data_IF_779508809629
#
_entry.id   IF_779508809629
#
_cell.length_a   1.000
_cell.length_b   1.000
_cell.length_c   1.000
_cell.angle_alpha   90.00
_cell.angle_beta   90.00
_cell.angle_gamma   90.00
#
_symmetry.space_group_name_H-M   'P 1'
#
loop_
_entity.id
_entity.type
_entity.pdbx_description
1 polymer ?
#
# COMPACT_ATOMS: atom_id res chain seq x y z
N UNK A 1 -25.79 28.12 -15.22
CA UNK A 1 -26.58 27.99 -14.05
C UNK A 1 -28.26 28.18 -13.83
N UNK A 2 -28.88 27.51 -14.43
CA UNK A 2 -30.37 27.73 -14.79
C UNK A 2 -31.04 27.43 -14.22
N UNK A 3 -30.85 25.62 -13.73
CA UNK A 3 -31.69 24.85 -13.22
C UNK A 3 -32.35 25.17 -11.85
N UNK A 4 -32.21 26.12 -11.15
CA UNK A 4 -32.52 26.41 -9.77
C UNK A 4 -33.59 27.59 -9.87
N UNK A 5 -33.64 28.39 -11.17
CA UNK A 5 -34.77 29.66 -11.30
C UNK A 5 -35.97 29.39 -11.09
N UNK A 6 -36.80 28.47 -10.71
CA UNK A 6 -37.67 28.00 -10.24
C UNK A 6 -38.11 27.89 -9.09
N UNK A 7 -36.92 27.29 -8.20
CA UNK A 7 -37.02 26.94 -6.96
C UNK A 7 -36.77 28.48 -6.41
N UNK A 8 -35.86 29.47 -7.12
CA UNK A 8 -35.70 30.01 -6.09
C UNK A 8 -36.55 31.37 -6.27
N UNK A 9 -37.54 31.31 -7.01
CA UNK A 9 -38.88 31.96 -7.33
C UNK A 9 -39.60 31.96 -5.70
N UNK A 10 -39.87 30.64 -6.29
CA UNK A 10 -40.75 29.65 -4.99
C UNK A 10 -40.13 29.74 -3.72
N UNK A 11 -38.94 30.03 -2.83
CA UNK A 11 -38.27 29.98 -2.40
C UNK A 11 -37.78 31.85 -1.55
N UNK A 12 -38.40 32.43 -2.64
CA UNK A 12 -37.35 33.95 -1.78
C UNK A 12 -37.97 34.05 -0.51
N UNK A 13 -37.54 35.71 0.10
CA UNK A 13 -37.57 35.95 1.34
C UNK A 13 -38.84 36.28 1.36
N UNK A 14 -39.80 36.01 0.57
CA UNK A 14 -41.42 36.21 1.12
C UNK A 14 -42.19 35.04 0.85
N UNK A 15 -41.59 33.85 0.60
CA UNK A 15 -42.14 32.86 0.45
C UNK A 15 -43.32 32.00 1.44
N UNK A 16 -44.21 31.71 1.10
CA UNK A 16 -45.55 31.13 1.69
C UNK A 16 -45.34 29.49 1.96
N UNK A 17 -44.04 28.93 1.05
CA UNK A 17 -44.01 27.66 1.86
C UNK A 17 -43.18 27.53 2.86
N UNK A 18 -43.55 26.62 3.70
CA UNK A 18 -43.14 27.08 5.13
C UNK A 18 -41.77 25.78 5.07
N UNK A 19 -41.74 24.63 4.00
CA UNK A 19 -40.59 23.87 3.72
C UNK A 19 -39.38 24.76 3.15
N UNK A 20 -39.24 25.97 2.16
CA UNK A 20 -38.22 26.76 1.93
C UNK A 20 -37.69 27.35 3.38
N UNK A 21 -38.72 27.56 4.43
CA UNK A 21 -37.91 28.14 5.80
C UNK A 21 -37.48 27.06 6.50
N UNK A 22 -37.86 25.74 6.39
CA UNK A 22 -37.52 24.30 7.43
C UNK A 22 -35.89 23.99 6.38
N UNK A 23 -36.06 23.88 5.22
CA UNK A 23 -34.83 23.48 4.72
C UNK A 23 -34.49 24.18 3.80
N UNK A 24 -33.30 24.82 4.59
CA UNK A 24 -32.23 26.02 3.61
C UNK A 24 -31.28 25.11 2.44
N UNK A 25 -31.47 25.59 1.33
CA UNK A 25 -30.33 25.56 0.30
C UNK A 25 -29.29 25.57 0.92
N UNK A 26 -28.87 24.28 0.16
CA UNK A 26 -27.57 23.39 -0.05
C UNK A 26 -26.44 24.36 -0.75
N UNK A 27 -25.46 25.56 -0.05
CA UNK A 27 -24.75 26.41 -1.29
C UNK A 27 -23.87 25.35 -1.54
N UNK A 28 -23.52 25.72 -2.82
CA UNK A 28 -22.45 25.05 -4.02
C UNK A 28 -22.17 23.59 -4.57
N UNK A 29 -24.02 23.07 -4.31
CA UNK A 29 -24.17 21.96 -5.02
C UNK A 29 -23.46 21.96 -6.83
N UNK A 30 -22.55 20.67 -6.93
CA UNK A 30 -22.23 20.63 -8.19
C UNK A 30 -23.72 20.31 -8.94
N UNK A 31 -23.54 20.80 -10.48
CA UNK A 31 -24.41 20.23 -11.56
C UNK A 31 -24.43 18.66 -11.60
N UNK A 32 -25.13 17.94 -11.73
CA UNK A 32 -25.74 16.63 -12.12
C UNK A 32 -24.89 16.00 -13.48
N UNK A 33 -24.22 17.26 -13.95
CA UNK A 33 -22.88 16.80 -14.88
C UNK A 33 -22.03 16.84 -14.35
N UNK A 34 -21.29 17.87 -13.61
CA UNK A 34 -20.07 17.62 -13.16
C UNK A 34 -19.97 16.20 -11.77
N UNK A 35 -21.20 16.12 -11.32
CA UNK A 35 -21.08 15.32 -10.26
C UNK A 35 -20.97 13.40 -11.15
N UNK A 36 -21.67 13.70 -11.86
CA UNK A 36 -21.60 12.64 -13.25
C UNK A 36 -20.21 12.39 -13.55
N UNK A 37 -19.44 13.28 -13.64
CA UNK A 37 -18.10 13.16 -14.55
C UNK A 37 -17.18 12.63 -13.22
N UNK A 38 -17.77 13.36 -11.93
CA UNK A 38 -16.57 12.79 -10.76
C UNK A 38 -16.71 11.52 -10.64
N UNK A 39 -18.31 10.76 -10.53
CA UNK A 39 -18.53 9.32 -10.28
C UNK A 39 -18.01 8.70 -11.55
N UNK A 40 -17.71 8.97 -12.61
CA UNK A 40 -17.15 8.16 -13.38
C UNK A 40 -16.03 8.53 -13.81
N UNK A 41 -15.24 9.37 -13.28
CA UNK A 41 -13.72 9.43 -12.78
C UNK A 41 -13.05 8.59 -12.15
N UNK A 42 -13.61 8.69 -10.24
CA UNK A 42 -13.40 7.95 -9.55
C UNK A 42 -13.57 6.22 -9.45
N UNK A 43 -14.70 5.56 -10.22
CA UNK A 43 -14.78 4.24 -10.60
C UNK A 43 -14.51 3.91 -11.61
N UNK A 44 -13.68 5.18 -12.40
CA UNK A 44 -12.87 4.42 -13.45
C UNK A 44 -11.21 4.22 -12.64
N UNK A 45 -10.81 4.58 -12.04
CA UNK A 45 -9.67 4.94 -11.78
C UNK A 45 -9.29 4.03 -10.61
N UNK A 46 -10.72 3.62 -9.73
CA UNK A 46 -10.50 2.74 -8.80
C UNK A 46 -12.04 2.25 -8.35
N UNK A 47 -12.23 1.00 -7.93
CA UNK A 47 -13.00 -0.21 -8.15
C UNK A 47 -13.28 0.23 -6.48
N UNK A 48 -14.73 0.97 -6.36
CA UNK A 48 -15.21 0.89 -4.84
C UNK A 48 -16.42 0.62 -4.83
N UNK A 49 -16.99 0.29 -3.57
CA UNK A 49 -18.51 -0.36 -3.28
C UNK A 49 -19.13 1.15 -3.64
N UNK A 50 -20.59 1.25 -4.63
CA UNK A 50 -21.21 2.28 -4.65
C UNK A 50 -21.21 2.35 -6.50
N UNK A 51 -19.75 2.24 -7.02
CA UNK A 51 -19.71 2.49 -8.26
C UNK A 51 -21.02 1.28 -9.25
N UNK A 52 -21.21 0.22 -8.98
CA UNK A 52 -22.16 -0.53 -9.35
C UNK A 52 -23.61 -0.05 -9.59
N UNK A 53 -23.74 0.80 -8.48
CA UNK A 53 -24.92 1.53 -8.22
C UNK A 53 -25.41 2.53 -10.01
N UNK A 54 -24.38 2.51 -10.62
CA UNK A 54 -24.76 4.06 -11.91
C UNK A 54 -24.09 2.87 -13.04
N UNK A 55 -24.62 2.34 -13.84
CA UNK A 55 -24.09 1.99 -15.22
C UNK A 55 -24.52 3.52 -16.11
N UNK A 56 -23.06 3.52 -16.47
CA UNK A 56 -22.86 4.60 -17.53
C UNK A 56 -22.77 4.28 -19.03
N UNK A 57 -23.60 4.29 -19.73
CA UNK A 57 -24.03 4.18 -21.16
C UNK A 57 -22.68 4.72 -21.81
N UNK A 58 -21.76 3.50 -22.91
CA UNK A 58 -20.77 4.19 -23.70
C UNK A 58 -21.31 5.47 -24.89
N UNK A 59 -22.61 5.71 -25.05
CA UNK A 59 -22.94 6.87 -26.32
C UNK A 59 -23.21 7.88 -25.19
N UNK A 60 -22.65 8.52 -24.17
CA UNK A 60 -22.39 9.31 -23.25
C UNK A 60 -24.03 10.19 -23.36
N UNK A 61 -24.73 9.59 -22.57
CA UNK A 61 -26.25 9.91 -21.64
C UNK A 61 -26.14 9.74 -20.20
N UNK A 62 -27.35 10.39 -18.78
CA UNK A 62 -27.05 10.08 -17.84
C UNK A 62 -27.47 8.94 -17.30
N UNK A 63 -26.70 8.25 -16.45
CA UNK A 63 -26.56 7.22 -15.93
C UNK A 63 -27.74 6.82 -14.81
N UNK A 64 -28.79 5.80 -14.88
CA UNK A 64 -30.11 5.59 -14.50
C UNK A 64 -29.93 5.40 -13.11
N UNK A 65 -29.39 6.48 -12.27
CA UNK A 65 -28.99 6.32 -10.50
C UNK A 65 -28.80 7.44 -10.33
N UNK A 66 -29.33 7.25 -8.74
CA UNK A 66 -29.08 8.63 -8.01
C UNK A 66 -27.77 9.09 -7.66
N UNK A 67 -27.08 9.96 -8.81
CA UNK A 67 -25.65 10.21 -8.86
C UNK A 67 -25.30 11.21 -7.22
N UNK A 68 -26.49 11.32 -6.59
CA UNK A 68 -25.67 12.73 -5.65
C UNK A 68 -25.40 11.72 -4.63
N UNK A 69 -26.55 10.43 -3.79
CA UNK A 69 -26.84 9.87 -3.19
C UNK A 69 -25.15 8.75 -3.52
N UNK A 70 -24.89 8.35 -4.90
CA UNK A 70 -23.72 7.54 -5.02
C UNK A 70 -22.41 8.63 -4.85
N UNK A 71 -22.49 9.48 -5.09
CA UNK A 71 -20.96 10.39 -4.96
C UNK A 71 -20.96 10.85 -3.79
N UNK A 72 -22.19 11.03 -3.17
CA UNK A 72 -21.63 11.08 -1.43
C UNK A 72 -20.89 9.82 -0.23
N UNK A 73 -21.72 8.59 -1.12
CA UNK A 73 -21.17 7.46 -0.15
C UNK A 73 -19.63 6.80 -0.90
N UNK A 74 -19.11 7.96 -2.30
CA UNK A 74 -17.63 7.38 -2.36
C UNK A 74 -16.73 8.16 -1.49
N UNK A 75 -17.29 9.86 -1.81
CA UNK A 75 -16.61 10.85 -1.22
C UNK A 75 -16.37 10.66 0.62
N UNK A 76 -17.30 10.17 1.19
CA UNK A 76 -17.56 9.56 2.65
C UNK A 76 -16.54 8.81 2.84
N UNK A 77 -16.53 7.96 1.72
CA UNK A 77 -15.51 6.45 2.07
C UNK A 77 -14.12 6.65 1.69
N UNK A 78 -13.91 7.66 0.93
CA UNK A 78 -12.27 8.79 0.88
C UNK A 78 -12.56 10.13 0.93
N UNK A 79 -12.53 10.96 1.85
CA UNK A 79 -12.26 12.30 1.39
C UNK A 79 -11.20 12.77 1.07
N UNK A 80 -10.11 12.05 0.94
CA UNK A 80 -9.01 13.42 0.58
C UNK A 80 -8.79 12.87 -1.14
N UNK A 81 -9.62 12.19 -1.77
CA UNK A 81 -9.43 12.42 -3.28
C UNK A 81 -9.68 14.08 -3.81
N UNK A 82 -9.37 14.19 -4.89
CA UNK A 82 -9.47 15.97 -5.41
C UNK A 82 -10.36 15.87 -6.24
N UNK A 83 -11.44 14.99 -6.34
CA UNK A 83 -12.84 14.88 -6.86
C UNK A 83 -13.57 15.06 -5.79
N UNK A 84 -13.39 15.01 -4.89
CA UNK A 84 -14.36 14.81 -3.69
C UNK A 84 -14.18 16.37 -2.83
N UNK A 85 -13.73 17.36 -3.13
CA UNK A 85 -13.27 18.32 -2.67
C UNK A 85 -14.58 19.50 -2.60
N UNK A 86 -15.47 19.36 -3.50
CA UNK A 86 -16.73 20.03 -3.67
C UNK A 86 -17.82 19.71 -2.55
N UNK A 87 -17.91 17.60 -2.56
CA UNK A 87 -18.62 17.64 -1.16
C UNK A 87 -17.97 17.45 -0.15
N UNK A 88 -16.64 17.95 0.33
CA UNK A 88 -16.35 18.21 1.81
C UNK A 88 -16.23 19.48 1.79
N UNK A 89 -16.52 20.75 0.94
CA UNK A 89 -16.82 21.49 1.22
C UNK A 89 -18.61 22.35 1.52
N UNK A 90 -19.55 21.34 0.84
CA UNK A 90 -20.62 21.23 1.07
C UNK A 90 -20.86 20.59 2.69
N UNK A 91 -20.51 19.52 2.98
CA UNK A 91 -20.79 18.88 4.12
C UNK A 91 -19.90 19.99 5.06
N UNK A 92 -18.98 20.70 5.32
CA UNK A 92 -18.35 21.98 5.94
C UNK A 92 -19.14 23.17 6.23
N UNK A 93 -20.15 23.16 4.85
CA UNK A 93 -21.25 24.49 5.10
C UNK A 93 -22.32 24.35 5.38
N UNK A 94 -22.97 22.82 5.47
CA UNK A 94 -24.35 22.59 6.05
C UNK A 94 -23.75 21.15 6.69
N UNK A 95 -23.51 21.07 7.86
CA UNK A 95 -23.33 19.87 9.13
C UNK A 95 -24.93 19.02 9.37
N UNK A 96 -25.88 19.66 8.88
CA UNK A 96 -27.10 18.79 9.39
C UNK A 96 -27.48 18.10 7.81
N UNK A 97 -27.01 18.20 6.46
CA UNK A 97 -27.35 17.63 5.68
C UNK A 97 -26.88 16.20 5.74
N UNK A 98 -28.55 15.08 5.38
CA UNK A 98 -28.33 14.23 5.57
C UNK A 98 -27.43 13.05 4.92
N UNK A 99 -26.92 13.30 3.77
CA UNK A 99 -25.87 12.66 3.17
C UNK A 99 -24.82 12.61 3.18
N UNK A 100 -24.43 13.81 4.24
CA UNK A 100 -23.04 13.92 4.93
C UNK A 100 -23.02 13.22 6.24
N UNK A 101 -24.04 12.71 6.75
CA UNK A 101 -23.92 12.17 8.11
C UNK A 101 -24.84 10.42 7.64
N UNK A 102 -25.04 9.87 6.45
CA UNK A 102 -25.38 8.61 6.17
C UNK A 102 -24.44 7.93 5.80
N UNK A 103 -24.84 6.30 6.46
CA UNK A 103 -23.80 5.35 6.59
C UNK A 103 -22.80 4.98 6.26
N UNK A 104 -21.99 4.84 7.26
CA UNK A 104 -20.91 3.59 7.30
C UNK A 104 -19.40 4.12 7.38
N UNK A 105 -19.00 4.25 8.72
CA UNK A 105 -17.52 3.96 8.74
C UNK A 105 -16.60 4.54 8.10
N UNK A 106 -15.82 5.44 8.62
CA UNK A 106 -14.96 6.30 8.40
C UNK A 106 -13.53 5.65 7.60
N UNK A 107 -13.14 4.05 7.32
CA UNK A 107 -11.89 3.43 6.50
C UNK A 107 -12.41 2.36 6.05
N UNK A 108 -13.71 2.38 5.04
CA UNK A 108 -13.60 1.22 4.58
C UNK A 108 -12.62 0.92 2.95
N UNK A 109 -11.39 0.19 3.42
CA UNK A 109 -10.56 -0.32 2.46
C UNK A 109 -11.49 -0.41 1.03
N UNK A 110 -10.80 0.23 -0.25
CA UNK A 110 -11.10 0.13 -1.42
C UNK A 110 -11.11 -1.42 -1.43
N UNK A 111 -11.96 -1.81 -2.65
CA UNK A 111 -12.37 -3.17 -3.15
C UNK A 111 -10.71 -4.00 -3.47
N UNK A 112 -10.92 -5.21 -2.88
CA UNK A 112 -9.47 -5.53 -3.41
C UNK A 112 -9.53 -6.60 -4.54
N UNK A 113 -9.18 -6.05 -5.59
CA UNK A 113 -9.29 -7.07 -6.84
C UNK A 113 -8.26 -8.28 -6.09
N UNK A 114 -8.80 -9.56 -6.84
CA UNK A 114 -7.55 -10.53 -6.73
C UNK A 114 -7.46 -11.33 -7.67
N UNK A 115 -6.71 -10.07 -8.95
CA UNK A 115 -6.23 -10.90 -10.05
C UNK A 115 -5.25 -9.41 -10.20
N UNK A 116 -4.78 -10.11 -11.33
CA UNK A 116 -3.87 -9.02 -11.79
C UNK A 116 -3.82 -7.88 -12.44
N UNK A 117 -4.02 -6.81 -11.75
CA UNK A 117 -4.52 -5.34 -12.58
C UNK A 117 -3.31 -4.05 -12.65
N UNK A 118 -3.77 -2.96 -13.60
CA UNK A 118 -2.34 -2.34 -14.19
C UNK A 118 -3.24 -0.80 -13.23
N UNK A 119 -3.35 -0.94 -12.06
CA UNK A 119 -3.81 0.16 -11.41
C UNK A 119 -2.58 1.38 -11.04
N UNK A 120 -2.54 2.67 -11.15
CA UNK A 120 -1.40 3.62 -10.87
C UNK A 120 -1.65 4.05 -9.69
N UNK A 121 -2.91 4.07 -8.88
CA UNK A 121 -3.23 4.67 -7.01
C UNK A 121 -3.54 3.44 -6.18
N UNK A 122 -2.23 2.63 -5.56
CA UNK A 122 -2.02 1.81 -4.80
C UNK A 122 -1.56 2.41 -3.73
N UNK A 123 -2.30 1.51 -2.59
CA UNK A 123 -1.39 1.50 -0.92
C UNK A 123 -0.41 0.75 -1.14
N UNK A 124 1.07 0.96 -1.77
CA UNK A 124 2.17 0.29 -1.39
C UNK A 124 2.90 -0.39 0.03
N UNK A 125 2.59 0.44 0.73
CA UNK A 125 2.63 -0.31 2.62
C UNK A 125 2.13 0.91 3.42
N UNK A 126 1.88 2.14 3.20
CA UNK A 126 1.02 2.90 4.10
C UNK A 126 0.08 3.84 3.41
N UNK A 127 -0.89 4.09 4.16
CA UNK A 127 -1.98 4.86 3.53
C UNK A 127 -1.88 6.48 3.20
N UNK A 128 -0.51 6.90 3.15
CA UNK A 128 0.09 7.91 3.17
C UNK A 128 1.14 8.09 1.65
N UNK A 129 1.59 6.78 1.35
CA UNK A 129 2.34 6.87 0.10
C UNK A 129 1.35 5.98 -0.89
N UNK A 130 0.77 7.02 -1.44
CA UNK A 130 -0.50 7.10 -2.65
C UNK A 130 0.00 7.73 -4.42
N UNK A 131 0.61 7.37 -4.92
CA UNK A 131 0.96 7.53 -6.09
C UNK A 131 0.30 8.23 -6.98
N UNK A 132 -0.04 9.67 -6.78
CA UNK A 132 -1.23 10.34 -7.30
C UNK A 132 -1.47 10.44 -9.24
N UNK A 133 0.56 10.72 -9.00
CA UNK A 133 0.76 11.01 -10.92
C UNK A 133 1.87 9.93 -11.75
N UNK A 134 1.73 9.85 -12.44
CA UNK A 134 2.63 9.02 -13.37
C UNK A 134 3.82 8.73 -13.04
N UNK A 135 4.25 10.05 -12.72
CA UNK A 135 6.04 10.29 -12.59
C UNK A 135 6.08 9.80 -10.85
N UNK A 136 4.91 10.28 -10.30
CA UNK A 136 5.12 9.17 -8.61
C UNK A 136 5.07 7.98 -8.54
N UNK A 137 4.34 7.26 -9.40
CA UNK A 137 4.39 6.24 -9.50
C UNK A 137 5.31 5.31 -9.84
N UNK A 138 6.90 6.05 -11.40
CA UNK A 138 7.43 5.66 -11.79
C UNK A 138 8.82 5.64 -10.33
N UNK A 139 8.71 6.49 -9.64
CA UNK A 139 9.19 6.83 -8.49
C UNK A 139 8.90 5.47 -7.36
N UNK A 140 8.06 5.25 -7.28
CA UNK A 140 7.82 4.19 -6.53
C UNK A 140 8.22 3.00 -6.97
N UNK A 141 7.91 2.54 -8.11
CA UNK A 141 8.28 1.54 -8.82
C UNK A 141 10.08 1.32 -8.67
N UNK A 142 10.89 2.41 -8.78
CA UNK A 142 12.28 2.61 -8.47
C UNK A 142 12.76 2.49 -7.41
N UNK A 143 12.07 2.85 -6.30
CA UNK A 143 12.28 2.79 -4.72
C UNK A 143 12.19 1.11 -4.26
N UNK A 144 11.04 0.42 -5.02
CA UNK A 144 11.06 -0.79 -4.90
C UNK A 144 12.06 -1.85 -5.34
N UNK A 145 12.92 -1.30 -6.40
CA UNK A 145 13.22 -2.11 -7.34
C UNK A 145 14.48 -1.70 -6.55
N UNK A 146 15.51 -0.71 -5.82
CA UNK A 146 16.29 -0.55 -4.82
C UNK A 146 16.31 -1.25 -3.26
N UNK A 147 15.21 -1.27 -3.27
CA UNK A 147 14.55 -1.98 -2.04
C UNK A 147 15.11 -3.61 -2.22
N UNK A 148 14.44 -3.99 -3.07
CA UNK A 148 14.85 -5.31 -3.38
C UNK A 148 16.24 -6.08 -3.59
N UNK A 149 17.00 -4.96 -4.24
CA UNK A 149 18.44 -5.31 -4.63
C UNK A 149 19.19 -5.19 -3.10
N UNK A 150 18.70 -4.45 -2.38
CA UNK A 150 19.25 -4.06 -1.38
C UNK A 150 19.02 -5.52 -0.20
N UNK A 151 17.78 -5.61 -0.46
CA UNK A 151 17.73 -6.73 0.24
C UNK A 151 18.13 -8.14 0.15
N UNK A 152 18.87 -8.35 -0.97
CA UNK A 152 19.68 -9.36 -1.70
C UNK A 152 20.99 -9.19 -0.89
N UNK A 153 21.18 -7.86 -1.13
CA UNK A 153 22.73 -7.43 -0.48
C UNK A 153 22.80 -7.59 0.68
N UNK A 154 21.68 -7.63 1.74
CA UNK A 154 21.44 -7.52 3.52
C UNK A 154 21.96 -8.79 3.67
N UNK A 155 20.78 -9.75 2.70
CA UNK A 155 21.14 -11.40 2.83
C UNK A 155 22.17 -11.85 2.64
N UNK A 156 23.09 -11.68 1.78
CA UNK A 156 24.47 -12.07 1.56
C UNK A 156 25.50 -11.71 2.25
N UNK A 157 25.23 -10.42 3.02
CA UNK A 157 26.53 -9.78 4.15
C UNK A 157 26.22 -10.36 5.27
N UNK A 158 24.99 -10.84 5.82
CA UNK A 158 24.36 -11.62 6.91
C UNK A 158 25.29 -13.30 7.03
N UNK A 159 25.20 -14.00 5.41
CA UNK A 159 25.61 -15.40 5.31
C UNK A 159 27.11 -15.01 5.43
N UNK A 160 27.76 -13.89 4.78
CA UNK A 160 29.59 -13.65 5.17
C UNK A 160 29.58 -13.08 6.39
N UNK A 161 28.85 -12.28 7.17
CA UNK A 161 29.27 -12.52 8.31
C UNK A 161 29.16 -13.50 9.07
N UNK A 162 28.30 -14.59 9.18
CA UNK A 162 28.24 -15.45 9.69
C UNK A 162 29.13 -16.78 9.49
N UNK A 163 29.50 -16.86 8.55
CA UNK A 163 30.79 -17.66 7.74
C UNK A 163 31.86 -17.34 8.53
N UNK A 164 32.24 -16.06 8.73
CA UNK A 164 33.49 -15.19 9.05
C UNK A 164 33.18 -16.09 10.49
N UNK A 165 32.13 -15.81 11.40
CA UNK A 165 32.00 -16.34 12.92
C UNK A 165 32.17 -17.28 13.06
N UNK A 166 31.47 -18.08 12.32
CA UNK A 166 32.34 -19.86 11.99
C UNK A 166 33.66 -20.18 12.37
N UNK A 167 34.50 -19.43 11.04
CA UNK A 167 35.56 -19.89 11.21
C UNK A 167 36.53 -19.21 12.67
N UNK A 168 36.30 -17.96 13.15
CA UNK A 168 36.24 -17.33 14.15
C UNK A 168 36.36 -18.04 15.35
N UNK A 169 35.51 -18.97 15.44
CA UNK A 169 35.01 -19.76 16.49
C UNK A 169 35.91 -21.26 16.63
N UNK A 170 36.45 -21.73 15.32
CA UNK A 170 37.00 -22.67 15.40
C UNK A 170 38.76 -22.53 16.10
N UNK A 171 39.18 -21.25 15.59
CA UNK A 171 40.23 -21.03 16.51
C UNK A 171 40.48 -20.99 18.10
N UNK A 172 39.47 -20.48 18.80
CA UNK A 172 38.71 -20.55 20.10
C UNK A 172 38.47 -21.83 20.42
N UNK A 173 38.24 -22.61 19.93
CA UNK A 173 37.84 -24.17 20.48
C UNK A 173 38.95 -25.36 21.02
N UNK A 174 39.89 -24.77 20.09
CA UNK A 174 41.02 -25.77 20.70
C UNK A 174 41.58 -26.04 22.01
N UNK A 175 41.18 -24.54 22.59
CA UNK A 175 41.69 -23.92 23.62
C UNK A 175 40.70 -24.21 24.94
N UNK A 176 39.65 -23.93 24.49
CA UNK A 176 38.68 -24.37 25.50
C UNK A 176 38.55 -26.03 25.94
N UNK A 177 38.43 -27.10 24.94
CA UNK A 177 38.24 -28.37 24.80
C UNK A 177 38.78 -29.10 25.52
N UNK A 178 40.32 -28.65 26.01
CA UNK A 178 41.90 -29.05 26.72
C UNK A 178 41.24 -28.47 27.91
N UNK A 179 40.70 -27.70 28.32
CA UNK A 179 40.66 -26.80 29.74
C UNK A 179 38.99 -27.71 30.50
N UNK A 180 38.63 -28.63 31.01
CA UNK A 180 37.78 -29.28 31.53
C UNK A 180 37.08 -28.30 32.79
N UNK A 181 36.69 -27.05 33.14
CA UNK A 181 36.01 -26.30 34.05
C UNK A 181 34.68 -26.00 33.76
N UNK A 182 33.84 -26.36 34.24
CA UNK A 182 32.20 -26.05 34.80
C UNK A 182 31.81 -24.75 34.21
N UNK A 183 31.20 -24.53 33.44
CA UNK A 183 29.74 -24.21 33.87
C UNK A 183 29.80 -22.43 33.25
N UNK A 184 30.74 -22.11 33.43
CA UNK A 184 30.69 -20.23 32.92
C UNK A 184 30.33 -20.10 31.10
N UNK A 185 28.17 -20.36 31.87
CA UNK A 185 27.57 -19.47 30.32
C UNK A 185 28.08 -18.51 29.38
N UNK A 186 28.06 -18.96 28.77
CA UNK A 186 28.73 -18.25 27.64
C UNK A 186 28.60 -16.50 27.55
N UNK A 187 28.98 -15.79 28.46
CA UNK A 187 28.27 -14.27 28.08
C UNK A 187 29.09 -13.33 27.46
N UNK A 188 30.80 -13.91 26.82
CA UNK A 188 31.28 -13.09 26.00
C UNK A 188 30.91 -13.15 24.84
N UNK A 189 30.35 -14.08 24.20
CA UNK A 189 29.38 -13.87 22.96
C UNK A 189 28.38 -13.13 22.81
N UNK A 190 27.60 -12.97 23.66
CA UNK A 190 26.39 -12.23 23.87
C UNK A 190 26.57 -11.00 22.77
N UNK A 191 27.33 -10.43 22.35
CA UNK A 191 27.57 -8.83 21.70
C UNK A 191 27.57 -9.44 20.15
N UNK A 192 27.90 -11.06 19.42
CA UNK A 192 27.95 -11.43 18.00
C UNK A 192 26.21 -11.69 17.69
N UNK A 193 26.14 -12.85 18.93
CA UNK A 193 24.44 -13.46 18.95
C UNK A 193 23.22 -12.02 19.04
N UNK A 194 23.77 -10.93 19.74
CA UNK A 194 22.93 -9.56 19.50
C UNK A 194 22.98 -8.93 18.21
N UNK A 195 24.02 -8.99 17.02
CA UNK A 195 24.30 -8.31 16.71
C UNK A 195 23.70 -9.25 14.82
N UNK A 196 23.77 -10.40 15.31
CA UNK A 196 22.90 -11.57 14.25
C UNK A 196 21.38 -11.36 14.74
N UNK A 197 21.38 -10.99 15.62
CA UNK A 197 19.39 -10.92 16.08
C UNK A 197 19.07 -9.31 14.96
N UNK A 198 19.93 -8.48 15.54
CA UNK A 198 20.01 -7.21 14.85
C UNK A 198 19.85 -7.47 12.95
N UNK A 199 20.52 -8.23 12.57
CA UNK A 199 20.56 -8.17 11.10
C UNK A 199 19.32 -9.15 10.69
N UNK A 200 19.07 -10.37 12.00
CA UNK A 200 18.11 -10.89 11.16
C UNK A 200 16.40 -10.42 11.55
N UNK A 201 16.56 -9.00 12.26
CA UNK A 201 14.99 -8.71 12.33
C UNK A 201 14.86 -7.32 11.33
N UNK A 202 15.92 -7.14 10.52
CA UNK A 202 15.69 -6.18 9.65
C UNK A 202 15.87 -6.94 8.39
N UNK A 203 16.57 -7.75 8.42
CA UNK A 203 16.22 -8.87 6.80
C UNK A 203 14.57 -8.99 6.87
N UNK A 204 14.35 -9.39 7.82
CA UNK A 204 12.86 -10.28 7.53
C UNK A 204 11.50 -9.16 7.78
N UNK A 205 11.99 -8.05 8.27
CA UNK A 205 10.95 -6.89 7.90
C UNK A 205 11.02 -6.38 6.45
N UNK A 206 11.97 -6.38 6.04
CA UNK A 206 12.09 -6.43 4.40
C UNK A 206 11.17 -7.41 3.96
N UNK A 207 11.90 -8.79 3.86
CA UNK A 207 11.45 -9.50 3.40
C UNK A 207 9.80 -9.55 3.23
N UNK A 208 8.97 -9.19 4.74
CA UNK A 208 7.90 -9.45 4.87
C UNK A 208 7.27 -8.03 4.16
N UNK A 209 7.80 -6.97 3.99
CA UNK A 209 7.53 -5.70 3.59
C UNK A 209 7.22 -5.76 1.60
N UNK A 210 8.68 -6.45 1.18
CA UNK A 210 8.79 -6.75 -0.07
C UNK A 210 7.34 -7.94 -0.46
N UNK A 211 6.82 -8.97 0.47
CA UNK A 211 5.89 -9.58 0.24
C UNK A 211 4.31 -9.25 0.28
N UNK A 212 4.21 -7.90 1.54
CA UNK A 212 2.90 -7.55 0.98
C UNK A 212 2.92 -6.66 -0.10
N UNK A 213 3.82 -5.61 -0.59
CA UNK A 213 3.66 -5.58 -1.93
C UNK A 213 3.91 -6.47 -3.37
N UNK A 214 4.35 -7.84 -3.45
CA UNK A 214 3.74 -8.76 -4.29
C UNK A 214 1.90 -9.49 -3.88
N UNK A 215 1.42 -9.27 -2.40
CA UNK A 215 0.31 -9.34 -2.35
C UNK A 215 -0.76 -7.91 -2.90
N UNK A 216 -0.10 -7.48 -3.84
CA UNK A 216 -0.88 -5.76 -4.07
C UNK A 216 -1.74 -6.45 -5.03
N UNK A 217 -1.03 -7.03 -5.81
CA UNK A 217 -1.16 -7.85 -7.35
C UNK A 217 -1.41 -6.69 -8.42
N UNK A 218 -0.45 -5.77 -8.37
CA UNK A 218 -0.10 -5.21 -9.36
C UNK A 218 1.01 -5.51 -10.32
N UNK A 219 0.80 -5.10 -11.80
CA UNK A 219 1.65 -5.72 -12.80
C UNK A 219 2.84 -4.71 -12.40
N UNK A 220 3.09 -3.97 -12.66
CA UNK A 220 4.20 -3.10 -12.65
C UNK A 220 4.89 -3.59 -11.32
N UNK A 221 4.14 -2.89 -10.02
CA UNK A 221 5.04 -3.44 -8.70
C UNK A 221 5.89 -4.72 -8.58
N UNK A 222 4.81 -5.67 -9.02
CA UNK A 222 5.20 -7.25 -9.44
C UNK A 222 6.68 -7.10 -10.13
N UNK A 223 6.91 -6.66 -11.19
CA UNK A 223 8.07 -6.29 -11.53
C UNK A 223 8.93 -6.21 -11.34
N UNK A 224 8.82 -4.75 -10.59
CA UNK A 224 9.84 -4.36 -9.69
C UNK A 224 10.72 -5.01 -8.94
N UNK A 225 9.52 -5.97 -8.19
CA UNK A 225 9.79 -6.56 -7.22
C UNK A 225 11.10 -7.80 -8.00
N UNK A 226 10.53 -8.27 -8.80
CA UNK A 226 11.30 -9.74 -9.60
C UNK A 226 12.14 -9.17 -10.07
N UNK A 227 12.42 -8.25 -10.90
CA UNK A 227 13.39 -7.59 -11.50
C UNK A 227 14.61 -7.46 -10.76
N UNK A 228 14.26 -6.93 -9.36
CA UNK A 228 14.97 -5.88 -8.64
C UNK A 228 15.46 -7.28 -7.69
N UNK A 229 15.01 -8.25 -7.48
CA UNK A 229 15.94 -9.66 -6.53
C UNK A 229 16.49 -10.14 -7.71
N UNK A 230 16.43 -10.74 -9.34
CA UNK A 230 17.08 -10.67 -10.01
C UNK A 230 18.26 -10.35 -9.98
N UNK A 231 18.07 -8.61 -10.30
CA UNK A 231 19.55 -7.39 -10.48
C UNK A 231 19.92 -7.83 -9.38
N UNK A 232 19.84 -7.90 -7.80
CA UNK A 232 20.20 -8.35 -6.27
C UNK A 232 21.45 -9.43 -6.22
N UNK A 233 20.36 -10.87 -7.32
CA UNK A 233 21.51 -12.01 -7.27
C UNK A 233 22.23 -12.00 -8.02
N UNK A 234 22.04 -10.94 -9.04
CA UNK A 234 23.22 -10.93 -10.48
C UNK A 234 24.68 -10.52 -9.80
N UNK A 235 24.24 -9.18 -9.12
CA UNK A 235 25.26 -8.19 -8.16
C UNK A 235 26.25 -8.83 -7.14
N UNK A 236 25.36 -9.44 -6.07
CA UNK A 236 26.12 -10.41 -5.01
C UNK A 236 26.01 -12.02 -5.39
N UNK A 237 26.19 -12.66 -6.36
CA UNK A 237 26.34 -13.48 -6.57
C UNK A 237 27.64 -14.28 -6.49
N UNK A 238 28.42 -13.57 -6.64
CA UNK A 238 29.93 -13.86 -6.52
C UNK A 238 30.24 -14.00 -5.44
N UNK A 239 29.65 -12.98 -4.36
CA UNK A 239 29.82 -12.92 -2.80
C UNK A 239 28.87 -14.28 -2.06
N UNK A 240 27.65 -14.67 -2.59
CA UNK A 240 27.06 -15.58 -2.01
C UNK A 240 28.21 -17.11 -2.41
N UNK A 241 29.09 -17.12 -3.38
CA UNK A 241 29.50 -18.56 -3.53
C UNK A 241 30.41 -18.53 -2.56
N UNK A 242 31.20 -18.07 -1.65
CA UNK A 242 31.70 -18.50 -0.44
C UNK A 242 30.99 -18.84 0.56
N UNK A 243 29.54 -18.72 0.94
CA UNK A 243 29.20 -18.98 1.79
C UNK A 243 28.82 -20.54 1.30
N UNK A 244 27.75 -20.44 0.08
CA UNK A 244 27.73 -21.51 -0.52
C UNK A 244 28.67 -22.93 -0.67
N UNK A 245 29.76 -22.64 -1.07
CA UNK A 245 31.26 -23.26 -0.89
C UNK A 245 30.98 -23.79 0.31
N UNK A 246 30.52 -23.23 1.64
CA UNK A 246 30.82 -24.31 3.14
C UNK A 246 29.45 -24.82 3.16
N UNK A 247 28.34 -24.96 2.50
CA UNK A 247 26.98 -25.44 2.42
C UNK A 247 27.53 -26.44 1.57
N UNK A 248 28.03 -26.42 0.19
CA UNK A 248 28.63 -27.56 -0.58
C UNK A 248 29.79 -28.37 -0.16
N UNK A 249 30.00 -28.61 1.05
CA UNK A 249 31.08 -28.89 1.92
C UNK A 249 30.23 -29.55 3.17
N UNK A 250 28.77 -28.87 3.61
CA UNK A 250 27.65 -29.96 4.20
C UNK A 250 26.91 -31.03 3.32
N UNK A 251 26.73 -30.65 2.08
CA UNK A 251 25.85 -31.72 1.45
C UNK A 251 26.97 -32.75 0.41
N UNK A 252 27.74 -32.79 0.59
CA UNK A 252 29.07 -33.60 0.26
C UNK A 252 29.58 -34.56 1.45
N UNK A 253 29.25 -33.82 2.74
CA UNK A 253 29.78 -34.29 4.19
C UNK A 253 28.19 -35.61 5.08
N UNK A 254 27.40 -35.54 4.11
CA UNK A 254 26.26 -36.32 4.11
C UNK A 254 25.99 -37.31 3.24
N UNK A 255 27.06 -37.36 2.33
CA UNK A 255 26.75 -38.62 1.44
C UNK A 255 28.08 -39.75 1.22
N UNK A 256 28.32 -39.89 2.09
CA UNK A 256 29.38 -40.42 2.84
C UNK A 256 29.91 -41.71 4.01
N UNK A 257 27.94 -41.55 4.34
CA UNK A 257 27.36 -42.93 5.58
C UNK A 257 26.32 -43.05 4.78
N UNK A 258 26.49 -44.79 4.46
CA UNK A 258 25.76 -45.61 3.84
C UNK A 258 24.75 -45.76 2.88
#
# INVERSE_FOLDING_TARGET
MSGCADYNQMCSNVSVVSECKTNTMVPGLPTTKDAAQYVQSICSSMAMDGCDACVFPASGGYPQCDILSTYAQLCTSMPDMDQCASFKSICQATPSFSLCSSSGSTDAPPSMIMYFHQGIHEYVLFKSWVPKNNGQYTGAWFAIFFVAVFYQGLSVLRSNCEAYWLLSSEKGDKKWRLTGKNGYFAWKHTKIDLMRLVFTFVESTISYALMLITMTFNVGLFFAVVTGLAVGIFFFGRHRSLAGLAEAGQLNGCASCQ
#
